data_IF_503988225281
#
_entry.id   IF_503988225281
#
_cell.length_a   1.000
_cell.length_b   1.000
_cell.length_c   1.000
_cell.angle_alpha   90.00
_cell.angle_beta   90.00
_cell.angle_gamma   90.00
#
_symmetry.space_group_name_H-M   'P 1'
#
loop_
_entity.id
_entity.type
_entity.pdbx_description
1 polymer ?
#
# COMPACT_ATOMS: atom_id res chain seq x y z
N UNK A 1 -11.28 12.05 -5.20
CA UNK A 1 -9.75 12.26 -5.39
C UNK A 1 -9.12 11.55 -6.09
N UNK A 2 -8.62 11.41 -7.38
CA UNK A 2 -7.82 10.78 -8.41
C UNK A 2 -6.23 11.00 -8.05
N UNK A 3 -5.23 10.11 -7.42
CA UNK A 3 -4.36 10.03 -7.14
C UNK A 3 -3.07 9.73 -8.75
N UNK A 4 -2.26 10.36 -9.14
CA UNK A 4 -1.96 10.84 -10.28
C UNK A 4 -0.22 9.83 -9.82
N UNK A 5 0.04 8.67 -10.25
CA UNK A 5 1.44 7.98 -9.49
C UNK A 5 2.64 8.65 -10.58
N UNK A 6 3.81 9.39 -10.09
CA UNK A 6 4.78 9.14 -10.82
C UNK A 6 5.34 8.00 -10.89
N UNK A 7 5.84 7.14 -12.05
CA UNK A 7 6.65 6.03 -12.11
C UNK A 7 7.74 5.91 -10.61
N UNK A 8 7.84 4.39 -10.54
CA UNK A 8 7.89 3.59 -9.19
C UNK A 8 7.42 4.42 -7.92
N UNK A 9 6.25 5.57 -7.85
CA UNK A 9 6.02 6.27 -6.37
C UNK A 9 5.29 4.86 -6.14
N UNK A 10 5.68 4.35 -4.52
CA UNK A 10 5.00 3.67 -3.90
C UNK A 10 3.41 4.33 -3.71
N UNK A 11 2.18 3.20 -2.96
CA UNK A 11 0.73 3.84 -3.32
C UNK A 11 0.77 4.85 -1.61
N UNK A 12 1.41 4.41 -0.88
CA UNK A 12 1.46 5.33 0.62
C UNK A 12 2.09 6.76 -0.02
N UNK A 13 3.53 6.74 -0.63
CA UNK A 13 3.87 8.40 -0.90
C UNK A 13 3.31 9.28 -1.61
N UNK A 14 2.63 8.25 -3.25
CA UNK A 14 1.41 9.28 -3.73
C UNK A 14 0.47 9.97 -3.10
N UNK A 15 -0.07 8.99 -1.83
CA UNK A 15 -1.17 9.59 -1.22
C UNK A 15 -0.69 10.34 -0.22
N UNK A 16 0.58 10.46 0.19
CA UNK A 16 1.00 11.29 1.40
C UNK A 16 1.19 12.52 0.47
N UNK A 17 1.79 12.20 -0.99
CA UNK A 17 2.49 13.48 -1.94
C UNK A 17 0.61 14.45 -1.76
N UNK A 18 -0.68 13.68 -1.89
CA UNK A 18 -1.80 14.56 -2.35
C UNK A 18 -2.49 14.68 -0.88
N UNK A 19 -1.71 14.71 -0.03
CA UNK A 19 -2.27 15.58 1.45
C UNK A 19 -2.80 14.48 2.11
N UNK A 20 -3.15 12.99 2.02
CA UNK A 20 -3.54 12.29 2.86
C UNK A 20 -2.87 11.90 3.95
N UNK A 21 -3.77 11.65 5.24
CA UNK A 21 -3.06 11.40 6.48
C UNK A 21 -3.34 10.01 7.04
N UNK A 22 -2.05 9.21 6.23
CA UNK A 22 -1.71 7.55 6.52
C UNK A 22 -1.14 7.23 7.28
N UNK A 23 -1.54 6.17 8.15
CA UNK A 23 -0.16 5.39 9.27
C UNK A 23 1.21 5.33 8.41
N UNK A 24 1.82 5.17 8.90
CA UNK A 24 3.31 4.91 7.96
C UNK A 24 4.69 4.98 9.47
N UNK A 25 5.86 4.40 9.14
CA UNK A 25 6.38 4.47 10.08
C UNK A 25 7.99 4.26 9.36
N UNK A 26 8.01 2.94 9.17
CA UNK A 26 9.47 2.72 8.14
C UNK A 26 9.94 2.44 6.99
N UNK A 27 8.92 2.95 6.29
CA UNK A 27 8.88 3.00 4.58
C UNK A 27 9.74 1.91 4.07
N UNK A 28 10.06 0.89 4.62
CA UNK A 28 11.52 -0.02 4.31
C UNK A 28 10.49 -1.96 4.48
N UNK A 29 9.28 -1.88 4.67
CA UNK A 29 9.23 -3.67 4.59
C UNK A 29 9.11 -4.27 5.77
N UNK A 30 9.58 -3.48 6.58
CA UNK A 30 10.12 -4.13 8.65
C UNK A 30 8.41 -3.57 9.32
N UNK A 31 8.04 -2.81 9.22
CA UNK A 31 7.10 -2.59 10.15
C UNK A 31 5.17 -2.79 9.65
N UNK A 32 4.34 -3.51 10.22
CA UNK A 32 3.06 -3.28 9.90
C UNK A 32 2.58 -1.80 10.13
N UNK A 33 3.04 -0.67 10.38
CA UNK A 33 2.12 0.66 10.25
C UNK A 33 1.40 0.81 9.27
N UNK A 34 1.96 1.20 7.72
CA UNK A 34 1.33 1.38 6.47
C UNK A 34 0.27 0.05 6.44
N UNK A 35 0.07 -0.89 6.92
CA UNK A 35 -0.61 -2.26 6.77
C UNK A 35 -2.28 -1.41 6.05
N UNK A 36 -2.46 -2.04 5.15
CA UNK A 36 -3.90 -1.99 4.43
C UNK A 36 -4.64 -3.14 3.51
N UNK A 37 -5.35 -3.11 3.35
CA UNK A 37 -5.92 -4.23 2.67
C UNK A 37 -6.55 -3.52 1.10
N UNK A 38 -5.97 -4.63 0.13
CA UNK A 38 -6.72 -4.33 -1.17
C UNK A 38 -8.18 -4.77 -1.38
N UNK A 39 -9.12 -3.39 -1.46
CA UNK A 39 -10.53 -3.93 -1.70
C UNK A 39 -11.02 -4.28 -2.97
N UNK A 40 -10.11 -3.30 -3.98
CA UNK A 40 -9.93 -3.42 -5.77
C UNK A 40 -8.77 -3.03 -5.68
N UNK A 41 -8.84 -3.60 -7.74
CA UNK A 41 -7.64 -3.97 -8.73
C UNK A 41 -6.62 -4.50 -7.87
N UNK A 42 -5.26 -4.42 -8.98
CA UNK A 42 -4.50 -5.41 -8.49
C UNK A 42 -2.90 -4.50 -8.45
N UNK A 43 -2.12 -5.17 -7.55
CA UNK A 43 -1.02 -4.59 -6.79
C UNK A 43 0.41 -5.41 -6.80
N UNK A 44 1.53 -4.84 -7.27
CA UNK A 44 2.57 -5.65 -6.45
C UNK A 44 3.93 -5.08 -5.82
N UNK A 45 3.58 -5.83 -4.57
CA UNK A 45 4.49 -5.60 -3.03
C UNK A 45 6.08 -6.19 -3.33
N UNK A 46 6.70 -5.14 -3.45
CA UNK A 46 8.40 -5.15 -3.03
C UNK A 46 8.79 -6.12 -2.31
N UNK A 47 8.75 -5.39 -0.91
CA UNK A 47 9.16 -6.21 0.21
C UNK A 47 7.85 -6.49 1.34
N UNK A 48 8.18 -7.53 1.46
CA UNK A 48 7.48 -7.83 2.71
C UNK A 48 7.78 -8.91 3.63
N UNK A 49 8.27 -7.88 5.19
CA UNK A 49 9.17 -8.45 6.24
C UNK A 49 8.26 -8.55 7.33
N UNK A 50 7.07 -8.57 7.25
CA UNK A 50 6.81 -8.08 8.24
C UNK A 50 4.90 -8.65 9.14
N UNK A 51 4.52 -8.86 7.22
CA UNK A 51 2.62 -9.67 6.95
C UNK A 51 3.13 -11.09 6.85
N UNK A 52 2.12 -12.18 7.56
CA UNK A 52 2.73 -13.56 7.29
C UNK A 52 1.84 -13.64 6.43
N UNK A 53 1.47 -14.90 5.61
CA UNK A 53 1.53 -15.30 4.19
C UNK A 53 -0.14 -15.28 4.19
N UNK A 54 -0.78 -15.96 5.74
CA UNK A 54 -1.84 -15.93 5.46
C UNK A 54 -2.92 -14.28 4.88
N UNK A 55 -1.93 -13.35 5.94
CA UNK A 55 -2.77 -11.93 6.21
C UNK A 55 -2.25 -11.49 4.67
N UNK A 56 -1.22 -11.69 3.93
CA UNK A 56 -0.81 -11.60 2.46
C UNK A 56 -2.58 -12.22 1.39
N UNK A 57 -2.48 -13.07 2.13
CA UNK A 57 -3.66 -14.48 1.05
C UNK A 57 -5.10 -13.45 1.45
N UNK A 58 -5.02 -12.97 2.51
CA UNK A 58 -6.18 -12.32 2.61
C UNK A 58 -6.28 -11.20 2.44
N UNK A 59 -5.90 -10.76 1.16
CA UNK A 59 -5.30 -8.96 0.50
C UNK A 59 -4.82 -7.86 1.31
N UNK A 60 -3.85 -8.57 2.11
CA UNK A 60 -3.53 -7.31 3.22
C UNK A 60 -1.90 -6.43 2.54
N UNK A 61 -1.71 -5.95 2.31
CA UNK A 61 -0.22 -5.47 2.03
C UNK A 61 0.22 -4.07 2.66
N UNK A 62 1.90 -4.09 2.85
CA UNK A 62 2.12 -2.49 2.86
C UNK A 62 2.58 -1.56 2.24
N UNK A 63 1.45 -0.53 1.98
CA UNK A 63 0.86 0.35 1.33
C UNK A 63 2.81 1.55 1.03
N UNK A 64 3.49 1.62 1.90
CA UNK A 64 4.70 1.45 1.43
C UNK A 64 5.61 1.08 0.65
N UNK A 65 5.36 -0.33 0.53
CA UNK A 65 6.03 -1.29 -0.59
C UNK A 65 5.33 -1.75 -1.78
N UNK A 66 4.37 -1.43 -1.74
CA UNK A 66 3.51 -1.48 -3.07
C UNK A 66 3.02 -0.69 -4.40
N UNK A 67 2.96 -0.83 -4.92
CA UNK A 67 2.81 -0.14 -6.40
C UNK A 67 1.32 -0.68 -6.90
N UNK A 68 0.61 0.26 -7.61
CA UNK A 68 -0.86 -0.11 -8.57
C UNK A 68 -0.19 -1.09 -9.71
N UNK A 69 -0.46 -2.31 -10.17
CA UNK A 69 -0.98 -2.69 -11.25
C UNK A 69 -1.99 -2.49 -12.20
N UNK A 70 -1.68 -1.21 -13.19
CA UNK A 70 -2.86 -0.70 -13.59
C UNK A 70 -3.90 0.46 -12.69
N UNK A 71 -4.88 0.61 -13.70
CA UNK A 71 -5.99 1.87 -12.65
C UNK A 71 -6.84 0.97 -11.99
N UNK A 72 -6.98 1.76 -11.22
CA UNK A 72 -8.07 1.85 -10.00
C UNK A 72 -8.22 1.09 -9.33
N UNK A 73 -7.21 0.99 -8.29
CA UNK A 73 -6.53 0.04 -7.29
C UNK A 73 -7.26 0.87 -6.34
N UNK A 74 -7.78 0.61 -5.03
CA UNK A 74 -8.35 1.04 -3.63
C UNK A 74 -8.04 0.04 -3.06
N UNK A 75 -7.80 0.93 -2.04
CA UNK A 75 -7.01 0.76 -0.58
C UNK A 75 -7.85 0.36 1.27
N UNK A 76 -8.26 -0.34 1.59
CA UNK A 76 -8.60 0.20 3.11
C UNK A 76 -7.50 0.20 4.42
N UNK A 77 -7.76 1.15 5.05
CA UNK A 77 -6.70 1.10 6.67
C UNK A 77 -7.38 1.34 6.95
N UNK A 78 -8.69 0.61 7.30
CA UNK A 78 -9.74 0.59 8.64
C UNK A 78 -10.06 -1.21 9.20
N UNK A 79 -9.78 -2.08 8.36
CA UNK A 79 -9.56 -3.58 8.19
C UNK A 79 -9.06 -4.15 9.44
#
# INVERSE_FOLDING_TARGET
MFLWLQDDESILDAALRAGADLPYACKGGVCATCRCKVVSGEVDMFLNYSLEKDEVEKGYVLSCQTLPKGPNVRLSFDE
#
